data_IF_664522897234
#
_entry.id   IF_664522897234
#
_cell.length_a   1.000
_cell.length_b   1.000
_cell.length_c   1.000
_cell.angle_alpha   90.00
_cell.angle_beta   90.00
_cell.angle_gamma   90.00
#
_symmetry.space_group_name_H-M   'P 1'
#
loop_
_entity.id
_entity.type
_entity.pdbx_description
1 polymer ?
#
# COMPACT_ATOMS: atom_id res chain seq x y z
N UNK A 1 -17.51 -1.82 14.38
CA UNK A 1 -16.50 -2.69 14.27
C UNK A 1 -15.67 -1.77 13.81
N UNK A 2 -14.15 -2.05 13.78
CA UNK A 2 -12.99 -0.90 13.82
C UNK A 2 -12.02 -1.96 12.14
N UNK A 3 -12.12 -1.40 11.22
CA UNK A 3 -11.40 -1.96 10.14
C UNK A 3 -10.09 -1.48 10.03
N UNK A 4 -8.99 -1.89 9.72
CA UNK A 4 -8.10 -1.07 8.81
C UNK A 4 -8.02 -1.62 7.74
N UNK A 5 -8.11 -1.51 6.84
CA UNK A 5 -7.84 -1.50 5.14
C UNK A 5 -6.68 -0.89 4.77
N UNK A 6 -5.81 -1.53 4.44
CA UNK A 6 -4.25 -1.87 3.80
C UNK A 6 -4.20 -1.93 2.34
N UNK A 7 -3.81 -0.76 1.47
CA UNK A 7 -3.48 -0.57 0.26
C UNK A 7 -2.45 -0.32 -0.15
N UNK A 8 -1.97 -0.33 -1.67
CA UNK A 8 -0.71 0.16 -2.56
C UNK A 8 -0.75 1.15 -2.18
N UNK A 9 -1.56 1.82 -3.15
CA UNK A 9 -1.83 3.32 -3.57
C UNK A 9 -1.50 3.30 -4.83
N UNK A 10 -1.38 4.17 -5.28
CA UNK A 10 -1.19 4.81 -7.17
C UNK A 10 -0.58 6.14 -6.81
N UNK A 11 0.02 6.87 -6.07
CA UNK A 11 0.22 8.18 -5.60
C UNK A 11 -0.85 9.28 -6.31
N UNK A 12 -2.12 8.92 -7.07
CA UNK A 12 -3.00 9.82 -8.20
C UNK A 12 -1.82 9.97 -9.38
N UNK A 13 -1.07 9.50 -10.00
CA UNK A 13 -0.49 9.81 -11.08
C UNK A 13 -0.69 8.91 -12.19
N UNK A 14 -1.57 7.84 -11.86
CA UNK A 14 -2.10 6.74 -13.27
C UNK A 14 -3.73 6.38 -12.59
N UNK A 15 -4.29 5.99 -13.34
CA UNK A 15 -5.68 5.19 -13.45
C UNK A 15 -5.71 3.84 -12.56
N UNK A 16 -5.45 3.79 -11.02
CA UNK A 16 -5.74 2.98 -10.73
C UNK A 16 -7.15 1.84 -9.95
N UNK A 17 -7.39 0.74 -11.18
CA UNK A 17 -8.45 0.37 -10.64
C UNK A 17 -9.02 -0.28 -9.06
N UNK A 18 -7.75 -1.18 -9.03
CA UNK A 18 -7.51 -1.34 -7.74
C UNK A 18 -7.76 -0.65 -6.58
N UNK A 19 -7.27 0.55 -6.48
CA UNK A 19 -7.46 1.49 -5.93
C UNK A 19 -8.87 2.62 -5.36
N UNK A 20 -9.19 2.41 -7.05
CA UNK A 20 -11.03 2.92 -7.10
C UNK A 20 -11.91 1.62 -6.36
N UNK A 21 -11.62 0.76 -6.38
CA UNK A 21 -12.40 -0.53 -5.93
C UNK A 21 -11.95 -0.49 -4.36
N UNK A 22 -10.68 -0.32 -3.93
CA UNK A 22 -10.56 -0.65 -2.47
C UNK A 22 -11.71 0.54 -1.75
N UNK A 23 -11.60 2.27 -2.67
CA UNK A 23 -12.20 3.56 -2.12
C UNK A 23 -13.31 3.03 -2.03
N UNK A 24 -14.27 2.50 -2.70
CA UNK A 24 -15.65 2.13 -3.06
C UNK A 24 -16.07 1.40 -2.08
N UNK A 25 -14.99 0.32 -1.74
CA UNK A 25 -15.41 -0.69 -0.59
C UNK A 25 -15.29 -0.12 0.97
N UNK A 26 -14.32 0.89 1.16
CA UNK A 26 -13.62 1.43 1.93
C UNK A 26 -15.60 2.33 2.49
N UNK A 27 -16.19 2.71 1.35
CA UNK A 27 -17.21 3.80 1.63
C UNK A 27 -18.29 2.79 2.39
N UNK A 28 -18.09 2.01 1.57
CA UNK A 28 -19.59 1.06 1.78
C UNK A 28 -19.55 0.22 3.00
N UNK A 29 -18.63 0.27 3.52
CA UNK A 29 -18.12 -0.50 4.93
C UNK A 29 -18.70 0.52 5.81
N UNK A 30 -17.83 2.78 5.54
CA UNK A 30 -18.47 2.94 6.39
C UNK A 30 -19.75 3.43 6.58
N UNK A 31 -20.76 2.70 5.26
CA UNK A 31 -22.00 3.61 5.15
C UNK A 31 -22.99 2.04 6.14
N UNK A 32 -22.00 0.95 6.08
CA UNK A 32 -22.73 0.23 6.94
C UNK A 32 -22.25 0.30 8.50
N UNK A 33 -22.09 1.20 8.85
CA UNK A 33 -21.73 1.74 10.22
C UNK A 33 -19.96 1.08 11.09
N UNK A 34 -19.33 0.70 10.07
CA UNK A 34 -17.95 0.47 10.46
C UNK A 34 -16.97 1.11 10.58
N UNK A 35 -16.23 1.83 11.46
CA UNK A 35 -15.16 2.82 11.54
C UNK A 35 -14.14 1.98 10.42
N UNK A 36 -13.51 2.49 9.67
CA UNK A 36 -12.87 2.26 8.80
C UNK A 36 -11.57 3.20 8.42
N UNK A 37 -10.73 2.55 8.48
CA UNK A 37 -8.90 3.25 8.15
C UNK A 37 -8.27 2.87 7.19
N UNK A 38 -8.06 3.77 6.48
CA UNK A 38 -7.30 3.76 4.93
C UNK A 38 -5.77 3.58 5.66
N UNK A 39 -5.26 2.47 5.12
CA UNK A 39 -3.74 2.74 5.16
C UNK A 39 -3.16 2.35 3.94
N UNK A 40 -2.35 3.54 3.43
CA UNK A 40 -1.14 3.39 2.47
C UNK A 40 -0.27 2.66 2.57
N UNK A 41 0.47 1.90 1.68
CA UNK A 41 1.78 1.12 2.18
C UNK A 41 2.78 1.91 1.40
N UNK A 42 2.48 2.29 0.58
CA UNK A 42 3.34 2.69 -0.77
C UNK A 42 3.54 4.37 -0.87
N UNK A 43 2.24 4.40 -1.46
CA UNK A 43 2.22 5.52 -2.11
C UNK A 43 0.13 6.11 -2.02
N UNK A 44 0.33 7.54 -1.49
CA UNK A 44 -0.73 8.21 -1.76
C UNK A 44 -2.18 6.78 -2.37
N UNK A 45 -3.15 6.89 -1.47
CA UNK A 45 -4.50 6.21 -2.54
C UNK A 45 -4.73 7.50 -3.58
N UNK A 46 -5.08 8.43 -3.17
CA UNK A 46 -5.27 9.25 -4.22
C UNK A 46 -4.59 10.68 -4.13
N UNK A 47 -4.56 11.51 -5.06
CA UNK A 47 -4.16 13.09 -5.01
C UNK A 47 -4.22 13.62 -3.91
N UNK A 48 -5.46 13.89 -2.97
CA UNK A 48 -5.56 14.82 -1.92
C UNK A 48 -5.23 14.22 -0.49
N UNK A 49 -4.63 12.69 -0.80
CA UNK A 49 -4.22 12.08 0.10
C UNK A 49 -2.49 12.75 0.95
N UNK A 50 -2.02 13.18 1.83
CA UNK A 50 -0.62 12.76 1.85
C UNK A 50 0.13 11.95 1.98
N UNK A 51 1.58 12.00 0.99
CA UNK A 51 2.57 11.07 1.04
C UNK A 51 2.94 10.79 2.35
N UNK A 52 3.02 9.13 2.98
CA UNK A 52 3.26 9.12 3.85
C UNK A 52 4.72 9.16 4.11
N UNK A 53 5.68 10.27 4.99
CA UNK A 53 7.01 10.72 5.17
C UNK A 53 7.80 9.54 5.94
N UNK A 54 6.93 9.01 7.15
CA UNK A 54 8.14 8.20 7.87
C UNK A 54 7.54 6.89 8.19
N UNK A 55 6.74 6.36 7.03
CA UNK A 55 6.47 4.55 6.78
C UNK A 55 7.72 3.76 6.90
N UNK A 56 8.14 2.84 6.82
CA UNK A 56 9.10 2.14 6.08
C UNK A 56 8.47 1.63 5.08
N UNK A 57 9.31 0.95 3.98
CA UNK A 57 8.81 0.27 3.07
C UNK A 57 8.79 -1.32 2.99
N UNK A 58 7.57 -1.63 3.28
CA UNK A 58 6.78 -2.94 3.60
C UNK A 58 7.65 -3.75 2.76
N UNK A 59 7.52 -3.90 1.67
CA UNK A 59 8.02 -4.56 0.40
C UNK A 59 8.49 -3.57 -0.95
N UNK A 60 9.57 -3.43 -0.97
CA UNK A 60 10.34 -2.71 -1.92
C UNK A 60 10.48 -3.86 -3.03
N UNK A 61 9.79 -3.26 -4.32
CA UNK A 61 9.13 -4.01 -5.04
C UNK A 61 10.96 -4.20 -6.02
N UNK A 62 11.68 -3.87 -5.97
CA UNK A 62 13.35 -3.85 -6.06
C UNK A 62 13.66 -5.00 -5.67
N UNK A 63 13.88 -5.24 -3.98
CA UNK A 63 14.45 -5.85 -3.43
C UNK A 63 13.44 -7.60 -3.46
N UNK A 64 12.33 -7.47 -3.62
CA UNK A 64 11.88 -8.44 -3.16
C UNK A 64 11.97 -8.95 -5.07
N UNK A 65 11.63 -8.45 -6.13
CA UNK A 65 12.02 -8.86 -7.38
C UNK A 65 13.35 -9.77 -7.56
N UNK A 66 14.57 -9.14 -7.01
CA UNK A 66 15.97 -9.36 -6.71
C UNK A 66 16.22 -10.83 -6.24
N UNK A 67 15.56 -10.81 -5.00
CA UNK A 67 15.85 -11.85 -3.95
C UNK A 67 15.10 -12.84 -4.47
N UNK A 68 13.51 -12.64 -5.49
CA UNK A 68 13.00 -13.84 -6.36
C UNK A 68 13.78 -14.14 -7.76
N UNK A 69 14.00 -13.63 -8.12
CA UNK A 69 15.65 -13.79 -8.92
C UNK A 69 17.07 -14.50 -9.67
N UNK A 70 17.50 -14.16 -8.23
CA UNK A 70 18.52 -14.48 -7.76
C UNK A 70 18.86 -15.34 -6.32
N UNK A 71 18.71 -16.24 -6.45
CA UNK A 71 18.82 -17.07 -4.80
C UNK A 71 20.24 -16.54 -4.27
N UNK A 72 21.28 -16.07 -4.30
CA UNK A 72 22.04 -15.32 -3.78
C UNK A 72 21.74 -14.30 -3.15
N UNK A 73 20.97 -13.49 -3.57
CA UNK A 73 20.68 -12.20 -3.13
C UNK A 73 19.17 -12.28 -1.89
N UNK A 74 18.87 -13.85 -1.88
CA UNK A 74 17.89 -13.93 -0.69
C UNK A 74 18.39 -13.85 0.67
N UNK A 75 19.55 -14.15 1.27
CA UNK A 75 20.30 -13.90 2.20
C UNK A 75 21.17 -12.43 2.45
N UNK A 76 20.38 -11.35 1.38
CA UNK A 76 21.28 -10.29 2.25
C UNK A 76 20.44 -9.52 2.92
N UNK A 77 21.15 -8.42 3.95
CA UNK A 77 20.11 -7.67 5.34
C UNK A 77 19.29 -7.17 4.34
N UNK A 78 18.02 -6.86 4.87
CA UNK A 78 16.87 -6.27 4.85
C UNK A 78 17.39 -4.22 4.92
N UNK A 79 18.29 -4.23 5.30
CA UNK A 79 18.78 -2.93 5.27
C UNK A 79 19.31 -2.45 4.15
N UNK A 80 20.01 -3.14 3.32
CA UNK A 80 20.60 -2.93 2.11
C UNK A 80 19.32 -2.35 0.72
N UNK A 81 18.04 -2.43 1.11
CA UNK A 81 17.33 -1.77 -0.10
C UNK A 81 16.06 -1.39 1.06
#
# INVERSE_FOLDING_TARGET
MNVLYILPGSGGSFYCQNCLRDAALAGALQSAGHQVTLLPLYLPATVAMPRPTDVPVFYGAVSLYLRHRFAALRRLPRAWF
#
